data_IF_567518606414
#
_entry.id   IF_567518606414
#
_cell.length_a   1.000
_cell.length_b   1.000
_cell.length_c   1.000
_cell.angle_alpha   90.00
_cell.angle_beta   90.00
_cell.angle_gamma   90.00
#
_symmetry.space_group_name_H-M   'P 1'
#
loop_
_entity.id
_entity.type
_entity.pdbx_description
1 polymer ?
#
# COMPACT_ATOMS: atom_id res chain seq x y z
N UNK A 1 0.52 -3.63 17.19
CA UNK A 1 -0.49 -3.86 16.63
C UNK A 1 -0.69 -4.76 15.22
N UNK A 2 -1.74 -5.10 15.23
CA UNK A 2 -2.19 -6.36 14.04
C UNK A 2 -2.06 -5.62 12.48
N UNK A 3 -1.02 -5.37 11.89
CA UNK A 3 -1.68 -5.19 10.41
C UNK A 3 -2.63 -5.84 9.70
N UNK A 4 -3.57 -5.74 9.39
CA UNK A 4 -5.00 -6.33 8.64
C UNK A 4 -4.41 -5.88 7.41
N UNK A 5 -4.52 -6.52 6.02
CA UNK A 5 -4.71 -6.32 4.53
C UNK A 5 -6.51 -5.69 4.66
N UNK A 6 -6.39 -4.44 4.22
CA UNK A 6 -7.70 -4.18 3.64
C UNK A 6 -7.97 -4.63 1.82
N UNK A 7 -9.55 -5.20 2.44
CA UNK A 7 -9.94 -5.74 0.70
C UNK A 7 -10.06 -4.14 -0.16
N UNK A 8 -9.68 -4.85 -1.03
CA UNK A 8 -9.76 -3.63 -2.30
C UNK A 8 -10.95 -3.20 -2.56
N UNK A 9 -12.51 -3.60 -2.60
CA UNK A 9 -13.96 -3.16 -2.47
C UNK A 9 -13.68 -2.59 -1.37
N UNK A 10 -13.20 -2.36 -0.37
CA UNK A 10 -13.43 -1.61 1.53
C UNK A 10 -13.12 -0.16 1.26
N UNK A 11 -11.78 0.06 0.27
CA UNK A 11 -11.57 1.32 -0.30
C UNK A 11 -11.10 1.27 -1.64
N UNK A 12 -11.97 1.33 -2.59
CA UNK A 12 -11.83 0.87 -3.76
C UNK A 12 -11.06 2.63 -4.59
N UNK A 13 -12.20 3.68 -4.33
CA UNK A 13 -11.26 4.97 -4.70
C UNK A 13 -9.87 5.05 -4.24
N UNK A 14 -9.45 4.89 -3.19
CA UNK A 14 -8.40 5.37 -2.34
C UNK A 14 -7.34 4.20 -3.77
N UNK A 15 -7.27 2.76 -3.88
CA UNK A 15 -6.30 1.84 -4.80
C UNK A 15 -6.60 2.37 -5.66
N UNK A 16 -7.77 2.64 -6.58
CA UNK A 16 -7.93 3.09 -7.76
C UNK A 16 -7.08 4.57 -8.29
N UNK A 17 -7.33 5.40 -6.99
CA UNK A 17 -6.37 6.75 -7.04
C UNK A 17 -5.10 6.76 -7.03
N UNK A 18 -4.34 5.71 -6.11
CA UNK A 18 -2.72 5.48 -5.95
C UNK A 18 -2.84 4.91 -6.90
N UNK A 19 -3.27 3.99 -7.84
CA UNK A 19 -3.02 3.29 -8.76
C UNK A 19 -3.08 4.25 -10.16
N UNK A 20 -3.69 5.11 -10.39
CA UNK A 20 -4.07 6.24 -11.77
C UNK A 20 -2.37 6.99 -11.15
N UNK A 21 -2.08 7.37 -10.00
CA UNK A 21 -1.04 7.99 -9.59
C UNK A 21 0.64 7.30 -9.70
N UNK A 22 0.29 6.19 -10.18
CA UNK A 22 1.51 5.11 -10.24
C UNK A 22 2.44 4.77 -8.84
N UNK A 23 1.72 5.16 -7.71
CA UNK A 23 2.08 4.74 -6.45
C UNK A 23 2.10 3.49 -6.30
N UNK A 24 0.63 2.59 -6.80
CA UNK A 24 1.09 1.16 -6.34
C UNK A 24 0.97 0.72 -7.53
N UNK A 25 0.95 -0.78 -7.55
CA UNK A 25 0.59 -1.66 -9.09
C UNK A 25 -0.04 -2.61 -8.30
N UNK A 26 -1.22 -3.29 -9.14
CA UNK A 26 -2.06 -4.27 -8.97
C UNK A 26 -1.29 -6.36 -9.26
N UNK A 27 -0.73 -6.63 -8.52
CA UNK A 27 0.20 -7.92 -9.57
C UNK A 27 -0.69 -8.78 -8.98
N UNK A 28 -0.74 -10.08 -9.63
CA UNK A 28 -0.90 -11.10 -8.90
C UNK A 28 -0.22 -11.58 -7.35
N UNK A 29 -1.03 -12.43 -6.98
CA UNK A 29 -0.05 -12.51 -5.57
C UNK A 29 0.79 -14.23 -5.59
N UNK A 30 1.62 -14.61 -5.71
CA UNK A 30 2.86 -15.24 -5.79
C UNK A 30 2.33 -16.32 -4.26
N UNK A 31 1.69 -17.54 -4.78
CA UNK A 31 1.59 -18.64 -3.65
C UNK A 31 2.87 -19.76 -4.05
N UNK A 32 2.94 -20.32 -2.44
CA UNK A 32 3.85 -21.57 -2.81
C UNK A 32 3.62 -22.69 -3.26
N UNK A 33 2.30 -23.02 -3.38
CA UNK A 33 0.85 -23.85 -4.00
C UNK A 33 0.67 -23.64 -5.45
N UNK A 34 0.67 -24.72 -6.80
CA UNK A 34 0.03 -23.63 -7.34
C UNK A 34 -1.38 -24.29 -6.95
N UNK A 35 -2.39 -22.88 -7.92
CA UNK A 35 -3.69 -23.19 -7.65
C UNK A 35 -4.04 -23.21 -8.93
N UNK A 36 -5.40 -23.69 -9.26
CA UNK A 36 -6.23 -24.23 -10.60
C UNK A 36 -7.03 -22.93 -11.11
N UNK A 37 -7.17 -22.06 -9.85
CA UNK A 37 -7.89 -20.75 -9.98
C UNK A 37 -6.92 -19.22 -10.20
N UNK A 38 -7.60 -18.58 -11.23
CA UNK A 38 -6.14 -17.21 -11.19
C UNK A 38 -5.95 -16.76 -10.07
N UNK A 39 -4.30 -15.97 -9.89
CA UNK A 39 -4.05 -15.58 -8.23
C UNK A 39 -4.55 -14.11 -8.08
N UNK A 40 -4.81 -13.77 -6.89
CA UNK A 40 -6.08 -12.79 -6.65
C UNK A 40 -5.20 -11.88 -6.61
N UNK A 41 -5.48 -10.55 -6.65
CA UNK A 41 -4.25 -9.18 -7.16
C UNK A 41 -4.43 -8.78 -5.69
N UNK A 42 -2.95 -8.11 -5.93
CA UNK A 42 -2.47 -7.55 -4.54
C UNK A 42 -2.12 -6.26 -4.35
N UNK A 43 -2.28 -5.08 -4.43
CA UNK A 43 -1.94 -3.92 -4.67
C UNK A 43 -0.28 -3.97 -3.94
N UNK A 44 0.84 -3.51 -4.51
CA UNK A 44 1.98 -3.22 -3.86
C UNK A 44 2.61 -2.17 -4.34
N UNK A 45 3.65 -1.16 -3.73
CA UNK A 45 4.04 -0.16 -3.65
C UNK A 45 4.95 -0.26 -4.64
N UNK A 46 4.77 0.83 -5.59
CA UNK A 46 5.58 0.75 -6.41
C UNK A 46 7.30 1.60 -5.92
N UNK A 47 8.42 1.86 -6.79
CA UNK A 47 9.49 2.56 -5.78
C UNK A 47 9.22 3.89 -5.70
N UNK A 48 8.45 4.79 -6.31
CA UNK A 48 7.97 5.94 -6.28
C UNK A 48 6.55 5.92 -5.51
N UNK A 49 6.53 5.05 -4.90
CA UNK A 49 5.37 4.72 -4.01
C UNK A 49 5.72 4.65 -2.54
N UNK A 50 6.92 3.82 -2.54
CA UNK A 50 7.72 3.52 -1.36
C UNK A 50 8.69 5.02 -0.83
N UNK A 51 8.78 5.54 -1.57
CA UNK A 51 9.96 6.68 -1.20
C UNK A 51 8.83 8.01 -0.95
N UNK A 52 7.69 7.85 -1.23
CA UNK A 52 6.07 9.43 -1.19
C UNK A 52 5.84 8.54 0.40
N UNK A 53 5.43 7.08 0.72
CA UNK A 53 5.52 6.86 1.90
C UNK A 53 6.58 6.96 2.92
N UNK A 54 7.65 6.75 3.20
CA UNK A 54 8.95 6.88 3.54
C UNK A 54 9.01 8.51 4.25
N UNK A 55 8.98 9.35 3.11
CA UNK A 55 8.90 10.81 3.06
C UNK A 55 7.97 11.25 4.16
N UNK A 56 6.52 10.74 3.73
CA UNK A 56 5.50 11.01 4.64
C UNK A 56 5.55 11.08 5.71
N UNK A 57 6.23 9.81 6.58
CA UNK A 57 6.48 9.58 7.59
C UNK A 57 7.36 9.89 8.17
N UNK A 58 8.48 10.50 7.67
CA UNK A 58 9.24 11.30 8.64
C UNK A 58 8.87 12.76 8.94
N UNK A 59 7.90 13.16 8.26
CA UNK A 59 7.58 14.36 8.18
C UNK A 59 6.26 14.16 9.13
N UNK A 60 5.15 13.10 9.31
CA UNK A 60 4.64 13.05 10.21
C UNK A 60 5.62 12.89 11.33
N UNK A 61 6.44 12.37 11.64
CA UNK A 61 7.47 11.36 13.09
C UNK A 61 8.27 13.11 13.65
N UNK A 62 8.35 14.25 12.49
CA UNK A 62 8.86 15.33 13.23
C UNK A 62 7.61 16.20 13.35
N UNK A 63 6.61 16.37 13.61
CA UNK A 63 5.57 17.12 13.61
C UNK A 63 4.88 16.16 15.09
N UNK A 64 5.25 15.00 15.04
CA UNK A 64 4.58 14.74 16.37
C UNK A 64 5.89 14.85 17.70
N UNK A 65 7.34 14.90 17.23
CA UNK A 65 8.17 15.75 18.18
C UNK A 65 7.97 17.02 18.44
N UNK A 66 7.64 18.00 17.41
CA UNK A 66 7.51 19.34 17.61
C UNK A 66 6.43 19.18 18.45
N UNK A 67 5.39 18.57 18.24
CA UNK A 67 3.77 19.11 19.88
C UNK A 67 4.50 18.32 21.01
N UNK A 68 5.23 17.64 21.06
CA UNK A 68 5.30 17.10 22.14
C UNK A 68 6.57 17.31 23.12
N UNK A 69 7.29 18.61 22.41
CA UNK A 69 8.09 19.41 23.11
C UNK A 69 7.89 20.99 23.67
#
# INVERSE_FOLDING_TARGET
MRLRQTPWHKKQAVFEQLQSLGLVQAIPQTTQTPSPFPAPLIAMLTEEGRQLLEARSNHQDALIKLLDA
#
